data_IF_448933375407
#
_entry.id   IF_448933375407
#
_cell.length_a   1.000
_cell.length_b   1.000
_cell.length_c   1.000
_cell.angle_alpha   90.00
_cell.angle_beta   90.00
_cell.angle_gamma   90.00
#
_symmetry.space_group_name_H-M   'P 1'
#
loop_
_entity.id
_entity.type
_entity.pdbx_description
1 polymer ?
#
# COMPACT_ATOMS: atom_id res chain seq x y z
N UNK A 1 -51.91 -50.92 33.90
CA UNK A 1 -52.10 -50.45 33.03
C UNK A 1 -52.53 -48.53 34.09
N UNK A 2 -51.95 -47.77 32.89
CA UNK A 2 -52.67 -46.70 32.73
C UNK A 2 -51.85 -45.58 33.87
N UNK A 3 -50.95 -44.65 33.33
CA UNK A 3 -51.34 -43.08 33.44
C UNK A 3 -52.26 -42.38 33.78
N UNK A 4 -52.52 -41.44 34.04
CA UNK A 4 -51.74 -40.39 34.48
C UNK A 4 -51.97 -39.68 35.99
N UNK A 5 -51.81 -38.06 36.08
CA UNK A 5 -50.72 -37.37 35.69
C UNK A 5 -50.76 -35.85 36.85
N UNK A 6 -49.12 -35.27 36.60
CA UNK A 6 -49.33 -34.11 37.61
C UNK A 6 -48.35 -33.43 36.65
N UNK A 7 -48.27 -31.15 36.82
CA UNK A 7 -47.73 -30.93 35.99
C UNK A 7 -47.14 -29.77 37.19
N UNK A 8 -45.67 -29.71 37.15
CA UNK A 8 -45.29 -28.33 38.07
C UNK A 8 -45.44 -27.47 37.08
N UNK A 9 -45.41 -26.10 36.98
CA UNK A 9 -45.29 -24.54 36.73
C UNK A 9 -43.92 -23.87 36.17
N UNK A 10 -43.76 -23.52 35.21
CA UNK A 10 -42.76 -22.99 34.59
C UNK A 10 -41.90 -21.67 35.07
N UNK A 11 -40.67 -22.06 35.61
CA UNK A 11 -40.42 -20.64 35.95
C UNK A 11 -39.66 -19.82 35.01
N UNK A 12 -39.84 -18.24 35.03
CA UNK A 12 -39.60 -17.46 34.04
C UNK A 12 -38.60 -16.97 34.35
N UNK A 13 -37.09 -17.46 33.65
CA UNK A 13 -35.70 -17.02 33.29
C UNK A 13 -35.86 -15.55 32.67
N UNK A 14 -35.96 -14.70 33.10
CA UNK A 14 -35.53 -12.91 32.55
C UNK A 14 -34.34 -12.76 31.98
N UNK A 15 -34.02 -13.65 30.77
CA UNK A 15 -33.00 -13.17 30.11
C UNK A 15 -32.48 -11.72 30.25
N UNK A 16 -31.11 -11.28 30.55
CA UNK A 16 -30.97 -9.86 30.23
C UNK A 16 -30.18 -9.48 29.13
N UNK A 17 -31.29 -9.34 28.13
CA UNK A 17 -30.73 -8.46 26.69
C UNK A 17 -29.72 -7.66 26.54
N UNK A 18 -28.30 -7.03 27.08
CA UNK A 18 -27.30 -6.49 26.65
C UNK A 18 -27.69 -6.39 25.28
N UNK A 19 -27.55 -4.72 24.51
CA UNK A 19 -27.71 -4.43 23.37
C UNK A 19 -26.45 -5.02 22.59
N UNK A 20 -26.26 -6.24 21.74
CA UNK A 20 -25.63 -6.70 20.63
C UNK A 20 -24.85 -5.41 20.30
N UNK A 21 -23.49 -4.89 20.42
CA UNK A 21 -23.19 -4.01 19.58
C UNK A 21 -22.95 -4.51 18.48
N UNK A 22 -23.68 -3.53 17.40
CA UNK A 22 -23.42 -4.42 15.81
C UNK A 22 -22.08 -4.02 15.24
N UNK A 23 -21.26 -5.28 15.13
CA UNK A 23 -20.14 -5.03 14.76
C UNK A 23 -20.54 -4.70 13.24
N UNK A 24 -20.09 -4.17 12.82
CA UNK A 24 -19.95 -3.63 11.76
C UNK A 24 -19.27 -4.71 10.92
N UNK A 25 -19.71 -5.22 8.96
CA UNK A 25 -18.84 -6.25 8.49
C UNK A 25 -17.46 -5.52 8.31
N UNK A 26 -16.65 -5.75 8.24
CA UNK A 26 -15.26 -5.57 7.54
C UNK A 26 -15.66 -5.05 6.21
N UNK A 27 -15.33 -3.33 5.75
CA UNK A 27 -15.21 -3.10 4.46
C UNK A 27 -14.27 -3.95 3.78
N UNK A 28 -14.10 -4.47 2.60
CA UNK A 28 -13.32 -4.34 1.83
C UNK A 28 -12.48 -3.30 1.26
N UNK A 29 -11.15 -3.53 2.65
CA UNK A 29 -10.68 -2.13 2.61
C UNK A 29 -9.27 -2.36 1.31
N UNK A 30 -9.45 -3.35 0.23
CA UNK A 30 -8.83 -3.02 -0.76
C UNK A 30 -9.81 -2.57 -2.03
N UNK A 31 -11.30 -2.56 -1.79
CA UNK A 31 -12.14 -1.64 -2.53
C UNK A 31 -12.16 -0.05 -2.50
N UNK A 32 -10.99 0.53 -2.23
CA UNK A 32 -10.93 1.62 -2.40
C UNK A 32 -11.45 2.26 -3.21
N UNK A 33 -12.11 3.71 -2.88
CA UNK A 33 -12.75 4.41 -4.27
C UNK A 33 -12.54 6.28 -3.38
N UNK A 34 -11.83 6.80 -4.48
CA UNK A 34 -11.56 8.06 -4.33
C UNK A 34 -12.56 8.86 -4.91
N UNK A 35 -12.61 9.87 -3.79
CA UNK A 35 -13.99 10.86 -4.58
C UNK A 35 -12.95 12.35 -5.24
N UNK A 36 -13.41 12.78 -5.66
CA UNK A 36 -12.72 14.37 -6.68
C UNK A 36 -13.25 15.04 -5.43
N UNK A 37 -14.19 15.56 -5.00
CA UNK A 37 -14.20 16.35 -3.82
C UNK A 37 -13.81 15.84 -2.51
N UNK A 38 -12.89 14.98 -2.13
CA UNK A 38 -12.40 14.72 -0.67
C UNK A 38 -11.61 15.86 -0.41
N UNK A 39 -11.52 16.42 0.92
CA UNK A 39 -10.95 17.65 1.57
C UNK A 39 -9.84 17.16 1.54
N UNK A 40 -9.16 18.51 1.49
CA UNK A 40 -7.30 18.38 1.98
C UNK A 40 -7.52 19.02 3.63
N UNK A 41 -6.77 18.40 4.01
CA UNK A 41 -6.60 18.76 5.71
C UNK A 41 -5.39 19.54 5.61
N UNK A 42 -5.48 20.94 6.09
CA UNK A 42 -3.90 21.35 6.47
C UNK A 42 -3.61 20.92 7.89
N UNK A 43 -4.38 20.33 8.72
CA UNK A 43 -3.89 20.17 10.13
C UNK A 43 -2.89 18.50 10.26
N UNK A 44 -2.03 19.11 10.88
CA UNK A 44 -0.87 18.04 11.38
C UNK A 44 -1.59 16.67 11.73
N UNK A 45 -0.81 15.53 11.31
CA UNK A 45 -1.55 14.63 11.62
C UNK A 45 -0.27 13.29 12.07
N UNK A 46 -0.08 12.43 12.91
CA UNK A 46 0.37 11.23 13.48
C UNK A 46 -0.37 10.45 13.29
N UNK A 47 -0.17 9.55 12.10
CA UNK A 47 -0.78 8.21 11.57
C UNK A 47 -0.42 6.83 11.90
N UNK A 48 -0.94 6.34 12.94
CA UNK A 48 -0.46 5.38 14.32
C UNK A 48 -0.71 4.11 13.58
N UNK A 49 -2.04 3.98 13.51
CA UNK A 49 -3.08 2.76 12.27
C UNK A 49 -3.81 3.01 11.65
N UNK A 50 -4.22 1.93 10.89
CA UNK A 50 -4.94 2.01 9.92
C UNK A 50 -4.57 2.57 8.41
N UNK A 51 -5.32 2.60 7.20
CA UNK A 51 -5.07 2.39 5.84
C UNK A 51 -4.82 4.17 5.61
N UNK A 52 -3.64 3.78 5.19
CA UNK A 52 -3.15 5.36 4.36
C UNK A 52 -2.10 4.77 3.30
N UNK A 53 -2.78 5.66 2.19
CA UNK A 53 -1.96 5.87 0.92
C UNK A 53 -1.10 7.19 0.57
N UNK A 54 -0.06 6.49 -0.66
CA UNK A 54 1.31 7.93 -0.54
C UNK A 54 0.68 7.86 -2.26
N UNK A 55 0.09 8.98 -2.62
CA UNK A 55 -0.58 9.19 -4.09
C UNK A 55 -0.50 10.81 -4.50
N UNK A 56 -0.33 10.91 -5.95
CA UNK A 56 -0.34 12.39 -6.83
C UNK A 56 -1.72 12.94 -6.45
N UNK A 57 -2.01 14.09 -6.43
CA UNK A 57 -3.41 14.76 -6.50
C UNK A 57 -2.75 16.08 -7.42
N UNK A 58 -4.49 16.68 -7.72
CA UNK A 58 -3.88 18.16 -7.89
C UNK A 58 -4.67 18.87 -6.72
N UNK A 59 -3.57 19.70 -6.72
CA UNK A 59 -4.25 20.91 -5.22
C UNK A 59 -3.61 22.52 -6.02
N UNK A 60 -4.89 23.16 -6.09
CA UNK A 60 -5.14 24.25 -6.89
C UNK A 60 -4.40 24.12 -8.24
N UNK A 61 -4.41 22.94 -8.99
CA UNK A 61 -3.74 22.78 -10.34
C UNK A 61 -2.75 22.19 -10.57
N UNK A 62 -1.98 22.10 -9.06
CA UNK A 62 -0.51 21.35 -8.62
C UNK A 62 -0.27 20.32 -8.68
N UNK A 63 0.60 19.35 -9.71
CA UNK A 63 0.46 17.99 -9.09
C UNK A 63 1.47 17.85 -7.90
N UNK A 64 1.52 17.39 -6.60
CA UNK A 64 1.03 17.52 -5.82
C UNK A 64 1.73 16.27 -4.91
N UNK A 65 2.44 15.68 -4.07
CA UNK A 65 2.81 13.86 -3.74
C UNK A 65 1.87 14.48 -2.34
N UNK A 66 1.08 13.43 -2.00
CA UNK A 66 -0.10 13.64 -0.87
C UNK A 66 -0.38 12.51 -0.22
N UNK A 67 -0.85 12.12 1.10
CA UNK A 67 -0.96 11.06 1.69
C UNK A 67 -2.68 11.12 1.80
N UNK A 68 -3.61 10.04 1.31
CA UNK A 68 -4.78 9.50 1.25
C UNK A 68 -4.94 9.06 3.17
N UNK A 69 -5.80 9.58 3.45
CA UNK A 69 -5.84 9.32 4.86
C UNK A 69 -6.87 8.52 5.27
N UNK A 70 -7.35 7.52 4.77
CA UNK A 70 -8.60 6.68 5.51
C UNK A 70 -8.41 6.22 7.08
N UNK A 71 -7.70 6.63 7.89
CA UNK A 71 -7.95 6.18 9.46
C UNK A 71 -8.58 6.29 9.85
N UNK A 72 -9.56 7.50 9.52
CA UNK A 72 -10.39 8.02 10.47
C UNK A 72 -11.54 7.50 9.05
N UNK A 73 -12.20 6.82 8.55
CA UNK A 73 -12.86 5.83 8.12
C UNK A 73 -14.20 5.40 9.37
N UNK A 74 -14.70 6.10 9.89
CA UNK A 74 -16.73 5.98 10.26
C UNK A 74 -16.63 6.80 8.81
N UNK A 75 -17.19 6.12 7.37
CA UNK A 75 -17.90 6.44 6.49
C UNK A 75 -18.19 8.12 6.03
N UNK A 76 -17.48 8.58 4.77
CA UNK A 76 -17.69 9.35 3.97
C UNK A 76 -16.01 10.53 4.91
N UNK A 77 -15.24 10.01 5.05
CA UNK A 77 -14.31 11.09 6.29
C UNK A 77 -12.85 10.86 5.87
N UNK A 78 -12.83 10.45 4.75
CA UNK A 78 -11.51 10.14 4.17
C UNK A 78 -10.82 11.40 4.10
N UNK A 79 -9.33 12.28 4.37
CA UNK A 79 -9.14 13.14 3.36
C UNK A 79 -7.90 12.71 2.72
N UNK A 80 -6.86 14.02 1.83
CA UNK A 80 -6.15 14.37 1.60
C UNK A 80 -5.10 15.31 2.72
N UNK A 81 -4.04 14.81 2.83
CA UNK A 81 -3.02 15.51 3.84
C UNK A 81 -2.00 16.27 2.64
N UNK A 82 -1.05 17.08 3.20
CA UNK A 82 -0.07 17.29 3.18
C UNK A 82 0.80 17.10 3.67
N UNK A 83 2.16 16.03 3.01
CA UNK A 83 3.51 15.30 3.76
C UNK A 83 4.27 15.71 4.84
N UNK A 84 4.14 17.23 4.59
CA UNK A 84 4.92 17.86 5.79
C UNK A 84 3.97 18.42 7.16
N UNK A 85 3.18 17.92 7.13
CA UNK A 85 1.81 18.23 7.75
C UNK A 85 1.60 16.53 8.60
N UNK A 86 2.36 15.45 7.81
CA UNK A 86 1.91 13.96 8.20
C UNK A 86 3.32 13.27 8.77
N UNK A 87 2.93 12.77 9.97
CA UNK A 87 4.25 12.05 10.10
C UNK A 87 3.41 10.39 10.11
N UNK A 88 3.85 9.15 10.17
CA UNK A 88 3.77 7.78 9.96
C UNK A 88 4.60 7.64 11.28
N UNK A 89 3.73 7.39 12.32
CA UNK A 89 4.31 6.64 13.47
C UNK A 89 4.47 5.16 13.46
N UNK A 90 5.39 4.49 13.49
CA UNK A 90 5.66 3.09 13.72
C UNK A 90 6.45 2.89 14.66
N UNK A 91 5.43 1.74 15.77
CA UNK A 91 5.48 1.94 17.35
C UNK A 91 6.16 0.58 17.06
N UNK A 92 6.32 -0.03 18.61
CA UNK A 92 7.41 -1.24 18.55
C UNK A 92 6.49 -2.37 18.65
N UNK A 93 5.00 -2.31 18.14
CA UNK A 93 4.26 -3.54 17.89
C UNK A 93 4.75 -3.95 16.32
N UNK A 94 5.17 -2.78 15.88
CA UNK A 94 5.77 -3.44 14.06
C UNK A 94 7.55 -4.41 14.35
N UNK A 95 7.76 -4.65 15.39
CA UNK A 95 8.82 -5.26 16.13
C UNK A 95 8.87 -6.68 15.57
N UNK A 96 9.56 -7.17 13.98
CA UNK A 96 9.42 -8.45 14.25
C UNK A 96 11.44 -9.00 13.99
N UNK A 97 11.44 -10.17 14.03
CA UNK A 97 13.08 -10.81 13.66
C UNK A 97 12.69 -10.55 11.78
N UNK A 98 14.16 -10.27 11.38
CA UNK A 98 14.80 -10.52 10.32
C UNK A 98 14.25 -12.21 9.66
N UNK A 99 13.81 -12.77 8.75
CA UNK A 99 13.84 -14.20 8.74
C UNK A 99 14.87 -15.10 8.05
N UNK A 100 14.89 -16.31 9.00
CA UNK A 100 15.94 -17.41 9.09
C UNK A 100 15.68 -17.90 7.12
N UNK A 101 14.87 -17.36 6.40
CA UNK A 101 15.00 -17.77 4.83
C UNK A 101 16.25 -16.98 4.05
N UNK A 102 17.16 -17.21 3.74
CA UNK A 102 18.42 -16.87 3.42
C UNK A 102 17.73 -15.86 1.89
N UNK A 103 16.56 -15.53 1.31
CA UNK A 103 15.73 -14.86 0.67
C UNK A 103 16.08 -13.20 1.34
N UNK A 104 15.95 -13.10 2.63
CA UNK A 104 15.59 -12.24 3.32
C UNK A 104 17.16 -11.51 3.61
N UNK A 105 18.15 -12.12 2.78
CA UNK A 105 19.27 -11.75 3.31
C UNK A 105 19.52 -9.74 3.47
N UNK A 106 19.27 -9.62 2.54
CA UNK A 106 19.00 -8.02 2.34
C UNK A 106 18.51 -7.07 3.54
N UNK A 107 17.57 -7.26 4.16
CA UNK A 107 17.40 -6.63 5.47
C UNK A 107 18.55 -6.75 5.74
N UNK A 108 18.94 -7.72 6.71
CA UNK A 108 20.33 -7.92 7.45
C UNK A 108 20.57 -9.32 7.89
N UNK A 109 21.37 -9.57 9.06
CA UNK A 109 21.45 -10.96 10.17
C UNK A 109 20.06 -11.54 10.71
N UNK A 110 19.56 -13.39 10.20
CA UNK A 110 18.55 -13.16 10.29
C UNK A 110 18.38 -13.38 12.48
N UNK A 111 17.14 -13.32 12.15
CA UNK A 111 16.87 -12.95 13.95
C UNK A 111 16.97 -11.46 14.46
N UNK A 112 18.02 -10.89 13.89
CA UNK A 112 17.64 -9.04 14.01
C UNK A 112 16.41 -8.66 14.13
N UNK A 113 16.20 -7.81 15.49
CA UNK A 113 15.03 -6.68 15.01
C UNK A 113 14.86 -5.86 14.46
N UNK A 114 13.88 -5.71 13.53
CA UNK A 114 13.70 -4.31 12.86
C UNK A 114 12.43 -4.11 12.73
N UNK A 115 11.90 -3.22 12.49
CA UNK A 115 10.73 -2.46 11.87
C UNK A 115 10.11 -2.70 11.01
N UNK A 116 8.60 -3.57 11.18
CA UNK A 116 8.26 -3.86 9.84
C UNK A 116 6.66 -3.22 9.49
N UNK A 117 6.82 -2.58 8.22
CA UNK A 117 4.93 -2.27 8.27
C UNK A 117 4.75 -3.56 6.92
N UNK A 118 3.43 -4.11 7.18
CA UNK A 118 3.25 -5.23 6.54
C UNK A 118 2.49 -4.97 5.53
N UNK A 119 2.87 -5.46 3.97
CA UNK A 119 2.09 -5.48 2.98
C UNK A 119 0.60 -6.08 3.01
N UNK A 120 0.68 -7.17 4.14
CA UNK A 120 -0.97 -7.80 4.65
C UNK A 120 -0.87 -6.38 5.83
N UNK A 121 -2.68 -6.10 5.44
CA UNK A 121 -3.19 -5.41 6.91
C UNK A 121 -2.81 -5.89 8.55
N UNK A 122 -2.25 -5.23 8.98
CA UNK A 122 -2.09 -5.75 10.48
C UNK A 122 -2.70 -4.66 11.05
N UNK A 123 -3.69 -4.62 11.88
CA UNK A 123 -4.71 -3.68 12.68
C UNK A 123 -3.85 -2.68 13.28
N UNK A 124 -3.04 -3.42 14.44
CA UNK A 124 -2.26 -3.21 15.43
C UNK A 124 -1.04 -2.28 14.56
N UNK A 125 -0.70 -1.58 13.90
CA UNK A 125 0.28 -0.26 13.05
C UNK A 125 -0.37 0.13 11.65
N UNK A 126 0.32 0.82 11.33
CA UNK A 126 -0.34 1.79 10.58
C UNK A 126 -0.25 1.24 9.17
N UNK A 127 -0.89 0.91 8.05
CA UNK A 127 -0.94 0.32 6.49
C UNK A 127 -0.42 1.24 5.80
N UNK A 128 0.76 0.95 4.92
CA UNK A 128 1.25 2.32 4.24
C UNK A 128 1.47 1.33 3.24
N UNK A 129 0.64 2.53 1.63
CA UNK A 129 0.69 1.71 0.19
C UNK A 129 0.56 3.19 -0.43
N UNK A 130 0.06 3.16 -1.66
CA UNK A 130 0.46 3.92 -2.57
C UNK A 130 -0.68 3.97 -3.48
N UNK A 131 -1.71 4.66 -4.08
CA UNK A 131 -2.58 4.68 -5.03
C UNK A 131 -2.25 5.79 -6.06
N UNK A 132 -2.68 5.53 -7.54
CA UNK A 132 -3.19 6.33 -8.72
C UNK A 132 -4.61 6.31 -8.70
N UNK A 133 -5.35 6.48 -7.58
CA UNK A 133 -6.61 6.63 -7.66
C UNK A 133 -7.86 7.40 -7.90
N UNK A 134 -6.61 8.66 -7.44
CA UNK A 134 -7.77 10.16 -7.68
C UNK A 134 -8.06 10.63 -8.86
N UNK A 135 -9.31 10.95 -9.38
CA UNK A 135 -9.91 10.75 -10.33
C UNK A 135 -9.23 12.11 -11.32
N UNK A 136 -8.83 13.22 -10.95
CA UNK A 136 -7.92 13.77 -11.88
C UNK A 136 -7.04 13.55 -12.56
N UNK A 137 -5.99 12.57 -11.34
CA UNK A 137 -5.25 12.07 -12.07
C UNK A 137 -5.38 11.23 -12.71
N UNK A 138 -6.41 10.07 -12.67
CA UNK A 138 -6.88 8.92 -13.80
C UNK A 138 -7.25 9.66 -15.12
N UNK A 139 -7.84 10.73 -15.17
CA UNK A 139 -8.55 11.25 -16.52
C UNK A 139 -6.98 12.41 -17.27
N UNK A 140 -5.86 12.82 -16.44
CA UNK A 140 -4.97 12.98 -16.95
C UNK A 140 -2.91 12.16 -17.40
N UNK A 141 -3.10 11.41 -16.59
CA UNK A 141 -1.98 10.80 -16.72
C UNK A 141 -1.82 9.91 -18.18
N UNK A 142 -0.85 9.62 -18.75
CA UNK A 142 -0.45 8.32 -20.07
C UNK A 142 -0.42 6.68 -18.94
N UNK A 143 -0.71 6.75 -18.77
CA UNK A 143 -1.09 5.17 -18.64
C UNK A 143 0.07 4.71 -16.92
N UNK A 144 0.62 5.75 -16.10
CA UNK A 144 0.75 5.80 -14.71
C UNK A 144 2.28 6.27 -14.00
N UNK A 145 2.48 6.13 -13.48
CA UNK A 145 3.38 6.99 -12.54
C UNK A 145 4.83 6.25 -11.68
N UNK A 146 5.47 6.74 -12.44
CA UNK A 146 7.14 6.46 -11.37
C UNK A 146 7.17 7.07 -10.15
N UNK A 147 7.22 6.01 -9.04
CA UNK A 147 7.73 6.43 -7.65
C UNK A 147 9.16 5.95 -7.84
N UNK A 148 9.94 6.90 -7.11
CA UNK A 148 11.64 6.78 -6.95
C UNK A 148 11.94 7.42 -5.80
N UNK A 149 12.77 6.55 -4.83
CA UNK A 149 13.12 6.97 -3.52
C UNK A 149 14.60 7.77 -3.98
N UNK A 150 14.33 9.12 -4.04
CA UNK A 150 15.73 9.84 -4.30
C UNK A 150 16.72 10.09 -3.18
N UNK A 151 16.09 9.91 -1.75
CA UNK A 151 17.35 10.25 -0.78
C UNK A 151 16.14 9.09 0.81
N UNK A 152 17.55 8.96 1.32
CA UNK A 152 17.23 8.68 2.91
C UNK A 152 18.19 9.05 3.88
N UNK A 153 17.32 10.30 5.21
CA UNK A 153 18.14 10.67 6.05
C UNK A 153 17.35 9.97 7.22
N UNK A 154 18.39 9.43 8.39
CA UNK A 154 17.86 8.62 9.11
C UNK A 154 18.94 7.54 10.16
N UNK A 155 18.46 6.68 11.53
CA UNK A 155 19.87 6.51 11.80
C UNK A 155 19.97 5.08 11.26
N UNK A 156 19.42 4.11 10.49
CA UNK A 156 19.80 2.98 9.66
C UNK A 156 19.43 3.26 8.40
N UNK A 157 18.56 1.59 8.09
CA UNK A 157 18.45 1.72 6.38
C UNK A 157 16.71 1.53 6.36
N UNK A 158 16.12 1.75 5.03
CA UNK A 158 14.78 1.55 4.69
C UNK A 158 14.91 0.66 3.33
N UNK A 159 14.14 -0.80 3.54
CA UNK A 159 13.69 -1.34 2.46
C UNK A 159 12.24 -1.47 2.09
N UNK A 160 11.70 -1.10 0.99
CA UNK A 160 10.44 -1.76 0.74
C UNK A 160 10.61 -2.74 -0.46
N UNK A 161 9.49 -3.63 -0.26
CA UNK A 161 9.51 -4.70 -0.89
C UNK A 161 8.33 -5.15 -1.05
N UNK A 162 7.98 -6.39 -2.45
CA UNK A 162 6.46 -6.91 -2.45
C UNK A 162 7.16 -8.23 -1.95
N UNK A 163 5.93 -9.44 -1.54
CA UNK A 163 6.28 -10.64 -1.12
C UNK A 163 4.83 -11.51 -1.95
N UNK A 164 5.59 -12.09 -3.41
CA UNK A 164 4.46 -13.00 -3.80
C UNK A 164 3.86 -14.01 -2.97
N UNK A 165 2.27 -14.11 -3.10
CA UNK A 165 2.00 -15.31 -1.88
C UNK A 165 2.13 -16.74 -2.40
N UNK A 166 2.98 -16.80 -3.36
CA UNK A 166 3.47 -18.07 -4.10
C UNK A 166 5.14 -18.85 -3.48
N UNK A 167 5.06 -18.35 -2.20
CA UNK A 167 6.58 -18.66 -1.86
C UNK A 167 8.04 -18.40 -3.13
N UNK A 168 7.79 -17.72 -3.82
CA UNK A 168 8.70 -16.72 -4.52
C UNK A 168 9.93 -15.96 -3.28
N UNK A 169 10.69 -15.20 -3.90
CA UNK A 169 12.02 -14.47 -3.06
C UNK A 169 10.93 -13.26 -3.09
N UNK A 170 11.19 -12.56 -2.54
CA UNK A 170 11.31 -10.81 -2.33
C UNK A 170 11.53 -10.13 -3.24
N UNK A 171 10.39 -9.28 -3.78
CA UNK A 171 10.79 -8.59 -5.18
C UNK A 171 11.04 -7.26 -4.52
N UNK A 172 12.16 -6.56 -4.24
CA UNK A 172 12.81 -5.57 -3.61
C UNK A 172 12.53 -4.48 -4.62
N UNK A 173 11.86 -3.50 -3.72
CA UNK A 173 11.52 -2.16 -4.53
C UNK A 173 12.22 -0.91 -4.53
N UNK A 174 12.59 -0.60 -3.18
CA UNK A 174 13.39 0.25 -2.82
C UNK A 174 14.83 -0.53 -1.62
N UNK A 175 15.72 -0.16 -2.24
CA UNK A 175 16.67 -0.26 -0.45
C UNK A 175 18.01 0.92 -0.48
N UNK A 176 17.78 0.99 0.50
CA UNK A 176 18.03 2.55 0.89
C UNK A 176 19.91 2.43 0.90
N UNK A 177 20.54 1.49 1.39
CA UNK A 177 22.03 1.30 0.89
C UNK A 177 22.69 1.32 -0.62
N UNK A 178 21.61 1.42 -1.24
CA UNK A 178 21.90 1.55 -2.72
C UNK A 178 22.01 2.89 -3.30
N UNK A 179 22.65 2.84 -4.51
CA UNK A 179 23.36 4.49 -4.85
C UNK A 179 22.68 4.94 -6.16
N UNK A 180 22.14 3.80 -6.43
CA UNK A 180 21.62 4.45 -7.57
C UNK A 180 19.60 4.25 -7.39
N UNK A 181 19.58 5.17 -8.88
CA UNK A 181 18.04 5.33 -8.86
C UNK A 181 17.36 3.80 -9.38
N UNK A 182 16.09 3.73 -7.81
CA UNK A 182 15.46 3.01 -7.81
C UNK A 182 13.96 3.33 -8.17
N UNK A 183 13.03 2.55 -9.42
CA UNK A 183 11.55 3.12 -10.04
C UNK A 183 10.86 1.74 -9.95
N UNK A 184 9.51 2.40 -8.76
CA UNK A 184 8.66 1.53 -8.93
C UNK A 184 7.26 2.27 -10.08
N UNK A 185 7.00 1.37 -11.58
CA UNK A 185 5.99 1.88 -12.11
C UNK A 185 4.90 1.55 -11.07
N UNK A 186 4.13 2.49 -11.58
CA UNK A 186 2.28 2.45 -10.75
C UNK A 186 1.57 2.34 -11.86
N UNK A 187 0.84 1.60 -12.54
CA UNK A 187 -0.36 1.48 -13.38
C UNK A 187 -1.23 2.95 -12.94
N UNK A 188 -1.80 3.64 -14.07
CA UNK A 188 -3.00 4.23 -13.74
C UNK A 188 -4.13 3.66 -13.02
N UNK A 189 -4.39 4.54 -12.15
CA UNK A 189 -5.78 3.47 -11.39
C UNK A 189 -5.35 2.17 -10.56
N UNK A 190 -4.55 2.15 -9.95
CA UNK A 190 -3.85 1.35 -9.00
C UNK A 190 -3.88 1.78 -7.51
N UNK A 191 -3.82 0.88 -6.58
CA UNK A 191 -3.44 0.60 -5.14
C UNK A 191 -2.76 -0.24 -4.95
N UNK A 192 -2.20 -0.05 -3.90
CA UNK A 192 -0.99 -1.52 -3.74
C UNK A 192 -0.51 -0.96 -1.93
N UNK A 193 -0.22 -2.13 -1.51
CA UNK A 193 0.69 -1.95 -0.44
C UNK A 193 1.80 -2.89 -0.30
N UNK A 194 2.74 -2.71 0.20
CA UNK A 194 4.15 -3.44 0.65
C UNK A 194 4.65 -3.37 1.96
N UNK A 195 6.00 -4.09 1.66
CA UNK A 195 6.34 -4.37 3.57
C UNK A 195 7.21 -3.16 3.15
N UNK A 196 7.13 -2.52 4.11
CA UNK A 196 8.34 -1.03 4.65
C UNK A 196 9.32 -1.68 5.96
N UNK A 197 10.89 -1.88 5.61
CA UNK A 197 11.47 -2.27 7.08
C UNK A 197 12.13 -1.23 7.52
N UNK A 198 12.28 -0.82 8.67
CA UNK A 198 13.53 0.18 8.91
C UNK A 198 14.00 -0.62 10.17
N UNK A 199 15.32 -0.40 9.75
CA UNK A 199 16.39 -1.25 10.89
C UNK A 199 16.80 -0.61 11.98
N UNK A 200 16.60 0.45 12.11
CA UNK A 200 17.26 0.80 13.53
C UNK A 200 15.83 1.63 14.08
N UNK A 201 15.82 2.50 15.00
CA UNK A 201 14.55 3.44 16.00
C UNK A 201 15.08 4.64 15.67
N UNK A 202 14.12 5.79 15.34
CA UNK A 202 14.30 6.97 15.01
C UNK A 202 13.39 8.17 14.56
N UNK A 203 13.96 9.01 13.80
CA UNK A 203 13.52 9.33 12.81
C UNK A 203 14.15 9.45 11.35
N UNK A 204 13.07 9.40 10.40
CA UNK A 204 13.35 9.11 8.98
C UNK A 204 12.71 9.94 7.85
N UNK A 205 13.29 10.54 7.49
CA UNK A 205 12.84 11.19 6.16
C UNK A 205 13.30 10.25 4.93
N UNK A 206 12.59 10.29 4.22
CA UNK A 206 12.44 9.50 2.62
C UNK A 206 12.42 10.20 1.47
N UNK A 207 12.99 10.76 1.17
CA UNK A 207 12.16 11.42 -0.37
C UNK A 207 11.86 10.45 -1.40
N UNK A 208 10.63 10.82 -2.09
CA UNK A 208 9.74 10.24 -2.71
C UNK A 208 9.67 11.28 -4.31
N UNK A 209 10.14 11.00 -5.27
CA UNK A 209 9.66 11.76 -6.44
C UNK A 209 8.48 10.64 -7.01
N UNK A 210 7.34 11.38 -7.77
CA UNK A 210 6.57 10.62 -8.50
C UNK A 210 6.08 11.83 -9.65
N UNK A 211 6.98 10.94 -10.84
CA UNK A 211 6.62 11.59 -12.04
C UNK A 211 5.52 10.93 -13.08
N UNK A 212 5.07 11.70 -13.78
CA UNK A 212 3.61 11.01 -14.19
C UNK A 212 4.27 11.49 -16.59
N UNK A 213 4.04 11.03 -17.00
CA UNK A 213 3.36 11.82 -18.64
C UNK A 213 1.90 11.94 -18.48
N UNK A 214 1.61 13.33 -19.10
CA UNK A 214 0.23 13.30 -19.40
C UNK A 214 -0.51 13.23 -20.80
N UNK A 215 -1.52 12.93 -21.00
CA UNK A 215 -2.49 12.76 -22.53
C UNK A 215 -1.72 13.94 -22.93
N UNK A 216 -1.06 15.10 -22.84
CA UNK A 216 -1.31 15.95 -23.81
C UNK A 216 0.46 16.04 -24.20
N UNK A 217 0.83 15.72 -23.82
CA UNK A 217 2.67 14.95 -23.84
C UNK A 217 3.61 15.54 -23.11
N UNK A 218 2.66 16.53 -22.07
CA UNK A 218 3.71 16.94 -21.24
C UNK A 218 4.29 16.37 -20.13
N UNK A 219 4.76 16.26 -18.83
CA UNK A 219 5.73 15.74 -17.92
C UNK A 219 5.19 16.50 -16.78
N UNK A 220 4.63 15.75 -15.45
CA UNK A 220 4.44 16.61 -14.33
C UNK A 220 5.51 15.44 -13.61
N UNK A 221 5.63 16.38 -12.10
CA UNK A 221 7.03 15.76 -11.43
C UNK A 221 6.56 16.53 -9.81
N UNK A 222 6.49 15.93 -9.23
CA UNK A 222 6.27 16.18 -7.92
C UNK A 222 7.03 15.48 -6.93
N UNK A 223 7.61 16.56 -5.81
CA UNK A 223 9.20 15.93 -4.59
C UNK A 223 8.27 15.60 -3.53
N UNK A 224 8.47 15.00 -2.53
CA UNK A 224 8.08 15.10 -0.98
C UNK A 224 8.98 14.38 -0.18
N UNK A 225 9.09 14.57 0.91
CA UNK A 225 9.37 13.63 2.38
C UNK A 225 9.04 13.37 2.77
N UNK A 226 8.33 11.65 2.58
CA UNK A 226 7.68 10.99 4.20
C UNK A 226 8.85 11.16 5.26
N UNK A 227 7.74 11.17 6.10
CA UNK A 227 8.14 11.35 7.48
C UNK A 227 7.94 10.32 8.38
N UNK A 228 9.10 9.16 9.23
CA UNK A 228 8.61 8.42 10.23
C UNK A 228 9.01 8.98 11.26
N UNK A 229 8.67 8.75 12.49
CA UNK A 229 8.89 8.36 13.99
C UNK A 229 8.81 6.98 14.07
N UNK A 230 9.84 6.13 14.45
CA UNK A 230 10.07 4.59 14.43
C UNK A 230 10.82 4.46 15.70
N UNK A 231 9.90 3.83 16.16
CA UNK A 231 9.76 3.15 17.82
C UNK A 231 8.89 4.02 18.44
N UNK A 232 8.67 3.27 19.42
CA UNK A 232 7.70 3.98 20.87
C UNK A 232 8.68 5.04 21.53
N UNK A 233 9.89 5.10 21.79
CA UNK A 233 10.77 5.81 21.95
C UNK A 233 10.95 7.08 21.14
N UNK A 234 10.48 7.85 19.85
CA UNK A 234 10.90 8.36 19.04
C UNK A 234 9.38 9.19 18.94
N UNK A 235 9.86 10.55 19.23
CA UNK A 235 8.75 11.75 19.35
C UNK A 235 8.59 12.49 17.87
N UNK A 236 7.24 12.16 17.17
CA UNK A 236 6.81 12.64 16.18
C UNK A 236 6.98 14.03 16.15
N UNK A 237 7.10 14.47 17.30
CA UNK A 237 7.70 16.13 17.20
C UNK A 237 9.17 16.56 16.17
N UNK A 238 10.03 15.35 16.69
CA UNK A 238 11.68 15.75 16.07
C UNK A 238 10.91 15.29 14.76
N UNK A 239 10.14 14.21 14.33
CA UNK A 239 9.79 14.35 12.60
C UNK A 239 9.42 15.16 11.54
N UNK A 240 7.86 16.31 12.71
CA UNK A 240 7.85 16.90 12.02
C UNK A 240 9.07 18.63 12.39
N UNK A 241 9.68 18.58 12.60
CA UNK A 241 11.03 19.70 13.01
C UNK A 241 11.95 19.30 11.94
N UNK A 242 12.33 17.75 11.71
CA UNK A 242 13.51 17.26 11.08
C UNK A 242 13.08 18.01 9.19
N UNK A 243 14.23 18.11 8.76
CA UNK A 243 14.68 18.66 7.45
C UNK A 243 16.12 17.77 6.85
N UNK A 244 15.84 17.16 6.15
CA UNK A 244 17.03 16.70 4.96
C UNK A 244 18.44 17.09 5.67
N UNK A 245 19.31 16.46 6.17
CA UNK A 245 20.61 17.04 6.10
C UNK A 245 20.99 16.82 4.50
N UNK A 246 22.14 17.49 4.39
CA UNK A 246 22.75 17.48 2.60
C UNK A 246 23.66 16.14 2.82
N UNK A 247 22.70 15.24 2.12
CA UNK A 247 22.69 13.92 2.18
C UNK A 247 23.08 13.64 0.46
N UNK A 248 24.29 13.44 -0.02
CA UNK A 248 24.54 12.76 -1.75
C UNK A 248 22.81 12.76 -2.21
N UNK A 249 22.44 13.29 -3.04
CA UNK A 249 21.41 13.09 -3.86
C UNK A 249 21.73 12.15 -4.89
N UNK A 250 21.04 10.72 -5.05
CA UNK A 250 20.96 9.96 -6.16
C UNK A 250 20.94 11.14 -7.03
N UNK A 251 21.59 10.68 -8.28
CA UNK A 251 21.12 11.71 -9.06
C UNK A 251 20.13 11.00 -10.71
N UNK A 252 19.70 12.15 -11.04
CA UNK A 252 18.21 11.80 -11.94
C UNK A 252 18.90 11.42 -13.00
N UNK A 253 18.23 10.09 -13.48
CA UNK A 253 19.14 9.24 -15.02
C UNK A 253 18.51 9.97 -15.97
N UNK A 254 18.96 10.79 -17.37
CA UNK A 254 18.47 11.06 -18.23
C UNK A 254 17.45 9.96 -19.21
N UNK A 255 16.14 10.05 -19.77
CA UNK A 255 15.92 9.49 -20.65
C UNK A 255 16.19 8.56 -21.90
N UNK A 256 16.05 7.56 -21.80
CA UNK A 256 15.98 6.25 -22.89
C UNK A 256 15.20 6.33 -23.95
N UNK A 257 15.47 7.33 -25.01
CA UNK A 257 14.84 6.95 -26.05
C UNK A 257 14.98 5.46 -27.09
N UNK A 258 13.81 5.08 -27.20
CA UNK A 258 13.23 4.31 -27.77
C UNK A 258 14.02 3.21 -28.62
N UNK A 259 14.13 2.06 -28.60
CA UNK A 259 13.78 0.83 -29.56
C UNK A 259 14.76 0.58 -30.31
N UNK A 260 14.87 -0.72 -31.12
CA UNK A 260 13.32 -1.81 -31.36
C UNK A 260 14.78 -2.92 -31.68
N UNK A 261 14.04 -4.51 -31.17
CA UNK A 261 14.11 -5.63 -32.02
C UNK A 261 13.11 -6.89 -31.09
N UNK A 262 12.51 -7.23 -32.21
CA UNK A 262 11.01 -8.19 -31.58
C UNK A 262 11.55 -9.52 -32.28
N UNK A 263 10.60 -10.29 -32.17
CA UNK A 263 10.95 -11.82 -31.10
C UNK A 263 10.77 -12.80 -32.38
N UNK A 264 11.52 -13.72 -31.45
CA UNK A 264 11.33 -15.34 -31.60
C UNK A 264 10.98 -16.33 -31.08
N UNK A 265 9.87 -17.11 -31.66
CA UNK A 265 8.80 -17.96 -31.09
C UNK A 265 10.22 -19.31 -31.63
N UNK A 266 10.16 -20.59 -31.30
CA UNK A 266 9.48 -21.62 -30.81
C UNK A 266 10.07 -22.58 -30.23
N UNK A 267 9.72 -23.54 -29.13
CA UNK A 267 9.93 -25.17 -29.20
C UNK A 267 9.45 -25.61 -28.13
N UNK A 268 8.38 -26.91 -28.69
CA UNK A 268 7.95 -27.16 -27.21
C UNK A 268 8.71 -28.38 -26.73
N UNK A 269 7.93 -29.20 -25.62
CA UNK A 269 8.31 -30.18 -25.24
C UNK A 269 6.86 -30.45 -23.94
N UNK A 270 6.27 -31.69 -24.34
CA UNK A 270 5.43 -32.27 -23.18
C UNK A 270 5.69 -33.05 -22.09
N UNK A 271 4.74 -33.30 -21.30
CA UNK A 271 5.02 -33.26 -19.91
C UNK A 271 5.53 -34.74 -19.14
N UNK A 272 5.80 -34.59 -17.94
CA UNK A 272 5.88 -35.78 -16.79
C UNK A 272 4.30 -35.29 -15.41
N UNK A 273 4.37 -36.59 -14.99
CA UNK A 273 2.88 -36.23 -14.51
C UNK A 273 3.22 -37.04 -13.42
N UNK A 274 3.50 -36.47 -12.09
CA UNK A 274 2.96 -37.33 -10.95
C UNK A 274 3.07 -36.57 -9.41
N UNK A 275 1.55 -35.82 -8.75
CA UNK A 275 1.28 -36.41 -7.70
C UNK A 275 1.93 -36.40 -6.42
N UNK A 276 1.27 -36.26 -5.07
CA UNK A 276 -0.14 -35.46 -5.15
C UNK A 276 -0.04 -34.58 -3.49
N UNK A 277 -0.93 -34.11 -2.79
CA UNK A 277 -1.12 -33.83 -1.74
C UNK A 277 -1.26 -32.11 -1.48
N UNK A 278 -1.83 -31.02 -0.83
CA UNK A 278 -3.14 -31.58 0.36
C UNK A 278 -4.00 -30.32 -0.29
N UNK A 279 -5.12 -30.53 -1.00
CA UNK A 279 -6.26 -29.20 -0.88
C UNK A 279 -6.30 -28.72 0.26
N UNK A 280 -6.76 -27.37 0.57
CA UNK A 280 -7.26 -26.77 1.66
C UNK A 280 -7.27 -25.50 1.20
N UNK A 281 -7.00 -24.26 0.11
CA UNK A 281 -7.17 -22.78 0.15
C UNK A 281 -7.26 -22.07 -1.13
N UNK A 282 -7.12 -23.21 -2.28
CA UNK A 282 -7.37 -22.81 -3.35
C UNK A 282 -8.63 -22.18 -4.19
N UNK A 283 -9.97 -22.21 -3.39
CA UNK A 283 -11.21 -21.57 -3.82
C UNK A 283 -11.34 -19.80 -3.89
N UNK A 284 -10.54 -19.08 -2.61
CA UNK A 284 -11.08 -17.97 -2.91
C UNK A 284 -10.42 -17.11 -3.35
N UNK A 285 -8.86 -17.59 -4.27
CA UNK A 285 -8.16 -16.86 -5.04
C UNK A 285 -8.05 -16.82 -6.34
N UNK A 286 -9.39 -17.77 -6.98
CA UNK A 286 -9.26 -17.60 -7.99
C UNK A 286 -10.57 -16.83 -8.98
N UNK A 287 -11.55 -16.43 -7.23
CA UNK A 287 -12.42 -15.47 -7.42
C UNK A 287 -11.77 -13.85 -8.24
N UNK A 288 -11.29 -13.73 -7.15
CA UNK A 288 -10.47 -12.40 -7.49
C UNK A 288 -10.02 -11.97 -8.52
N UNK A 289 -8.93 -12.73 -9.30
CA UNK A 289 -8.26 -12.93 -10.33
C UNK A 289 -8.93 -12.72 -11.66
N UNK A 290 -10.56 -13.60 -11.95
CA UNK A 290 -11.48 -13.64 -12.64
C UNK A 290 -12.33 -12.28 -12.92
N UNK A 291 -12.47 -11.74 -11.60
CA UNK A 291 -13.23 -10.43 -11.36
C UNK A 291 -12.10 -9.34 -12.29
N UNK A 292 -11.30 -9.32 -11.33
CA UNK A 292 -10.23 -8.01 -12.00
C UNK A 292 -9.87 -8.18 -13.59
N UNK A 293 -10.24 -9.23 -14.38
CA UNK A 293 -9.69 -9.03 -16.06
C UNK A 293 -11.21 -9.47 -16.52
N UNK A 294 -13.00 -9.25 -16.07
CA UNK A 294 -13.67 -9.16 -16.51
C UNK A 294 -13.80 -7.90 -16.40
N UNK A 295 -13.70 -7.16 -15.57
CA UNK A 295 -13.91 -5.54 -14.97
C UNK A 295 -13.16 -4.89 -16.01
N UNK A 296 -11.75 -4.88 -16.69
CA UNK A 296 -11.00 -4.20 -17.15
C UNK A 296 -11.41 -4.07 -18.97
N UNK A 297 -12.36 -5.77 -19.02
CA UNK A 297 -12.86 -5.75 -20.41
C UNK A 297 -13.84 -5.49 -20.82
N UNK A 298 -14.63 -4.65 -19.57
CA UNK A 298 -15.76 -3.81 -19.60
C UNK A 298 -16.18 -2.19 -19.57
N UNK A 299 -14.81 -2.36 -19.08
CA UNK A 299 -14.82 -0.76 -18.99
C UNK A 299 -14.10 -0.27 -20.69
N UNK A 300 -13.23 -1.20 -21.39
CA UNK A 300 -13.15 -0.98 -22.64
C UNK A 300 -14.14 -1.08 -23.62
N UNK A 301 -15.08 -1.37 -23.20
CA UNK A 301 -16.19 -1.76 -24.30
C UNK A 301 -17.45 -0.62 -23.97
N UNK A 302 -17.61 -0.27 -22.72
CA UNK A 302 -18.09 1.18 -22.92
C UNK A 302 -17.78 2.42 -23.23
N UNK A 303 -16.58 2.22 -23.20
CA UNK A 303 -15.47 3.79 -23.93
C UNK A 303 -15.84 3.39 -25.25
N UNK A 304 -15.49 2.39 -25.60
CA UNK A 304 -15.84 2.18 -27.10
C UNK A 304 -17.41 2.66 -28.07
N UNK A 305 -17.97 2.49 -26.68
CA UNK A 305 -19.69 2.49 -26.95
C UNK A 305 -20.19 3.76 -27.52
N UNK A 306 -19.67 5.20 -26.89
CA UNK A 306 -20.07 6.82 -26.88
C UNK A 306 -19.47 7.17 -28.10
N UNK A 307 -18.18 6.92 -28.93
CA UNK A 307 -18.10 7.24 -30.29
C UNK A 307 -18.40 6.89 -31.29
N UNK A 308 -19.38 6.54 -31.18
CA UNK A 308 -20.29 6.21 -32.76
C UNK A 308 -21.65 7.50 -32.78
N UNK A 309 -21.40 8.03 -34.16
CA UNK A 309 -22.48 9.00 -34.24
C UNK A 309 -23.51 8.72 -34.78
#
# INVERSE_FOLDING_TARGET
MRRALALPGAALLAALLAPAALAQPPSDELDQTIGADQPVSTDRAVLSLGHVDIGPRYVDGVWTLMVHDDTRAIVDRSVWRELDQTVFQVSDTAVLPVPEDPSYSFIGEPGTSVYVLPQVQNPDVVWVGWNTQDPDVMDTIEGGVTLTLTSLDGPGELFVYLQAGNFGAADVLWDSTKSERQDIWVEVNTHTHANWVFTEPGVYLAQVEATADLVDGSTVNGTAALRFAVGNATDPEGAFAAKEHAVPSIPAGATRAGASSDPAEEASSGPDVLTLALAGVALILAAGMVVVVVRGRAAKRHAASRDTP
#
